data_IF_933836137152
#
_entry.id   IF_933836137152
#
_cell.length_a   1.000
_cell.length_b   1.000
_cell.length_c   1.000
_cell.angle_alpha   90.00
_cell.angle_beta   90.00
_cell.angle_gamma   90.00
#
_symmetry.space_group_name_H-M   'P 1'
#
loop_
_entity.id
_entity.type
_entity.pdbx_description
1 polymer ?
#
# COMPACT_ATOMS: atom_id res chain seq x y z
N UNK A 1 -9.05 -34.73 9.90
CA UNK A 1 -8.25 -34.32 8.74
C UNK A 1 -9.86 -32.86 8.46
N UNK A 2 -8.65 -31.86 8.26
CA UNK A 2 -9.63 -30.74 8.11
C UNK A 2 -8.89 -30.10 6.65
N UNK A 3 -9.61 -30.15 5.56
CA UNK A 3 -9.25 -30.12 4.27
C UNK A 3 -8.69 -28.23 4.23
N UNK A 4 -7.78 -28.32 3.85
CA UNK A 4 -6.97 -26.82 3.78
C UNK A 4 -7.10 -26.21 2.35
N UNK A 5 -8.06 -27.15 1.78
CA UNK A 5 -8.55 -26.87 -0.23
C UNK A 5 -9.19 -25.74 -0.08
N UNK A 6 -10.27 -25.01 0.64
CA UNK A 6 -10.92 -24.23 0.27
C UNK A 6 -10.66 -22.79 0.68
N UNK A 7 -9.32 -21.98 -0.19
CA UNK A 7 -9.34 -20.74 -0.66
C UNK A 7 -10.02 -19.91 -0.95
N UNK A 8 -10.57 -18.66 -0.30
CA UNK A 8 -11.19 -17.61 -1.54
C UNK A 8 -11.23 -17.55 -2.46
N UNK A 9 -12.54 -18.67 -3.23
CA UNK A 9 -11.92 -18.62 -4.66
C UNK A 9 -12.49 -17.34 -5.41
N UNK A 10 -11.57 -16.46 -5.19
CA UNK A 10 -11.93 -15.50 -5.98
C UNK A 10 -12.30 -15.44 -8.24
N UNK A 11 -13.37 -14.91 -8.20
CA UNK A 11 -13.34 -15.07 -9.64
C UNK A 11 -11.63 -14.88 -10.70
N UNK A 12 -11.53 -15.19 -11.40
CA UNK A 12 -10.20 -14.79 -12.47
C UNK A 12 -10.91 -14.45 -13.84
N UNK A 13 -11.75 -13.30 -13.97
CA UNK A 13 -12.13 -12.99 -14.77
C UNK A 13 -10.86 -12.68 -16.46
N UNK A 14 -10.34 -12.19 -16.00
CA UNK A 14 -9.33 -12.02 -17.03
C UNK A 14 -8.27 -13.15 -17.05
N UNK A 15 -8.66 -14.45 -16.88
CA UNK A 15 -8.10 -15.64 -17.01
C UNK A 15 -6.40 -15.67 -16.74
N UNK A 16 -6.16 -14.77 -15.95
CA UNK A 16 -4.69 -14.57 -15.40
C UNK A 16 -4.22 -16.06 -14.86
N UNK A 17 -2.84 -16.21 -15.65
CA UNK A 17 -2.26 -17.82 -15.41
C UNK A 17 -1.25 -17.42 -13.97
N UNK A 18 -1.51 -18.40 -13.12
CA UNK A 18 -1.08 -18.03 -12.05
C UNK A 18 0.06 -19.72 -11.11
N UNK A 19 -0.35 -20.32 -12.72
CA UNK A 19 0.39 -21.54 -12.44
C UNK A 19 2.09 -21.58 -12.37
N UNK A 20 2.39 -20.80 -12.95
CA UNK A 20 4.10 -20.24 -12.57
C UNK A 20 4.34 -18.99 -11.82
N UNK A 21 4.36 -19.19 -10.58
CA UNK A 21 4.22 -17.80 -9.85
C UNK A 21 6.14 -17.50 -9.86
N UNK A 22 6.89 -17.91 -11.01
CA UNK A 22 7.91 -17.11 -10.73
C UNK A 22 8.86 -16.78 -12.14
N UNK A 23 7.54 -17.20 -12.95
CA UNK A 23 7.93 -16.89 -14.57
C UNK A 23 8.33 -15.19 -14.39
N UNK A 24 9.09 -14.60 -15.15
CA UNK A 24 8.77 -13.31 -15.81
C UNK A 24 7.90 -12.65 -16.38
N UNK A 25 7.15 -13.36 -17.10
CA UNK A 25 5.93 -13.18 -17.23
C UNK A 25 4.58 -12.50 -15.75
N UNK A 26 4.46 -13.11 -15.04
CA UNK A 26 4.07 -13.10 -14.24
C UNK A 26 4.51 -12.61 -12.55
N UNK A 27 5.80 -12.33 -12.79
CA UNK A 27 6.45 -11.57 -12.15
C UNK A 27 5.93 -9.67 -12.33
N UNK A 28 5.78 -9.62 -13.77
CA UNK A 28 6.10 -8.67 -14.47
C UNK A 28 4.22 -7.81 -14.20
N UNK A 29 3.56 -8.99 -14.77
CA UNK A 29 2.19 -8.81 -14.73
C UNK A 29 1.72 -8.36 -12.72
N UNK A 30 2.55 -9.08 -12.04
CA UNK A 30 2.38 -8.80 -10.59
C UNK A 30 2.87 -7.33 -10.46
N UNK A 31 3.57 -7.16 -10.73
CA UNK A 31 4.26 -5.81 -10.59
C UNK A 31 3.65 -4.37 -10.99
N UNK A 32 3.27 -4.70 -12.04
CA UNK A 32 2.54 -3.29 -13.35
C UNK A 32 1.32 -3.39 -11.99
N UNK A 33 0.31 -4.75 -11.56
CA UNK A 33 -1.03 -4.65 -11.13
C UNK A 33 -0.31 -3.81 -9.50
N UNK A 34 0.73 -4.25 -8.71
CA UNK A 34 0.40 -3.39 -7.72
C UNK A 34 1.02 -1.84 -7.64
N UNK A 35 1.91 -1.52 -8.77
CA UNK A 35 2.09 -0.30 -9.00
C UNK A 35 0.74 0.29 -9.54
N UNK A 36 0.50 0.24 -10.55
CA UNK A 36 -1.15 0.77 -10.92
C UNK A 36 -2.15 0.75 -9.70
N UNK A 37 -2.20 -0.59 -8.95
CA UNK A 37 -3.17 0.14 -7.69
C UNK A 37 -2.96 1.20 -6.93
N UNK A 38 -1.48 1.20 -6.44
CA UNK A 38 -0.70 2.18 -5.35
C UNK A 38 -1.10 3.33 -6.12
N UNK A 39 -0.83 3.80 -7.07
CA UNK A 39 -1.46 5.12 -7.66
C UNK A 39 -3.06 5.20 -7.77
N UNK A 40 -3.60 4.23 -8.11
CA UNK A 40 -5.03 4.74 -8.15
C UNK A 40 -5.91 5.07 -6.69
N UNK A 41 -4.95 4.10 -5.43
CA UNK A 41 -5.13 4.75 -3.87
C UNK A 41 -4.94 5.52 -3.75
N UNK A 42 -3.20 6.15 -3.89
CA UNK A 42 -3.01 7.74 -3.42
C UNK A 42 -3.66 8.75 -3.93
N UNK A 43 -4.24 8.69 -5.64
CA UNK A 43 -4.47 9.46 -6.16
C UNK A 43 -6.12 9.67 -5.98
N UNK A 44 -7.01 8.63 -4.95
CA UNK A 44 -8.29 8.56 -4.94
C UNK A 44 -8.30 9.38 -3.22
N UNK A 45 -7.57 8.77 -2.42
CA UNK A 45 -7.54 8.68 -1.11
C UNK A 45 -6.25 9.44 -0.28
N UNK A 46 -5.36 10.05 -1.26
CA UNK A 46 -4.28 10.49 -0.63
C UNK A 46 -3.88 9.63 0.85
N UNK A 47 -3.54 7.85 0.65
CA UNK A 47 -3.69 6.90 1.36
C UNK A 47 -1.90 7.18 2.06
N UNK A 48 -2.15 6.80 3.55
CA UNK A 48 -0.28 6.87 4.44
C UNK A 48 -0.40 5.15 4.65
N UNK A 49 0.98 4.74 4.54
CA UNK A 49 1.71 5.03 4.22
C UNK A 49 1.80 5.56 2.45
N UNK A 50 2.82 6.43 2.27
CA UNK A 50 3.35 6.53 0.58
C UNK A 50 4.57 7.57 0.67
N UNK A 51 5.39 6.84 -0.12
CA UNK A 51 6.81 7.60 -0.79
C UNK A 51 7.27 9.04 -1.39
N UNK A 52 5.44 9.41 -1.00
CA UNK A 52 5.43 11.20 -1.53
C UNK A 52 5.49 11.79 -0.23
N UNK A 53 5.19 10.97 0.69
CA UNK A 53 6.09 12.16 2.46
C UNK A 53 7.41 11.43 2.80
N UNK A 54 8.11 12.46 2.68
CA UNK A 54 9.37 12.07 3.28
C UNK A 54 10.01 12.68 4.13
N UNK A 55 9.08 13.43 4.93
CA UNK A 55 9.16 13.92 6.44
C UNK A 55 7.82 14.36 6.97
N UNK A 56 7.83 14.86 8.15
CA UNK A 56 6.55 14.83 9.17
C UNK A 56 6.03 16.36 8.50
N UNK A 57 6.45 17.42 7.92
CA UNK A 57 5.80 18.65 7.70
C UNK A 57 5.19 18.14 6.45
N UNK A 58 5.53 17.43 5.58
CA UNK A 58 4.81 16.99 4.15
C UNK A 58 3.64 15.81 4.49
N UNK A 59 4.13 14.95 5.73
CA UNK A 59 2.53 14.25 5.91
C UNK A 59 1.37 15.06 6.45
N UNK A 60 1.39 16.78 7.24
CA UNK A 60 0.79 17.08 7.71
C UNK A 60 -0.27 18.21 6.55
N UNK A 61 0.80 18.40 5.33
CA UNK A 61 0.19 18.89 4.41
C UNK A 61 -0.35 17.74 3.31
N UNK A 62 0.19 16.45 3.27
CA UNK A 62 -0.48 15.39 2.50
C UNK A 62 -1.81 14.99 3.49
N UNK A 63 -2.05 15.00 4.59
CA UNK A 63 -3.35 14.46 5.39
C UNK A 63 -4.25 15.77 4.88
N UNK A 64 -3.81 16.55 4.96
CA UNK A 64 -5.33 17.86 4.94
C UNK A 64 -5.39 18.48 3.47
N UNK A 65 -4.74 17.92 2.30
CA UNK A 65 -4.96 17.88 1.02
C UNK A 65 -6.44 17.43 1.02
N UNK A 66 -7.35 17.97 -0.15
CA UNK A 66 -8.67 17.67 -0.31
C UNK A 66 -8.60 16.09 -1.32
N UNK A 67 -8.99 15.50 -0.93
CA UNK A 67 -9.11 13.88 -1.63
C UNK A 67 -9.71 13.60 -3.03
N UNK A 68 -9.65 13.24 -3.92
CA UNK A 68 -10.61 13.12 -5.19
C UNK A 68 -11.88 12.44 -4.67
N UNK A 69 -12.13 11.38 -4.00
CA UNK A 69 -13.46 10.90 -3.12
C UNK A 69 -13.67 12.08 -2.39
N UNK A 70 -13.27 13.00 -2.18
CA UNK A 70 -14.34 13.72 -1.06
C UNK A 70 -14.91 14.86 -2.13
N UNK A 71 -14.00 15.34 -2.91
CA UNK A 71 -13.85 16.50 -4.22
C UNK A 71 -14.81 15.96 -5.42
N UNK A 72 -14.91 14.89 -5.94
CA UNK A 72 -14.85 14.34 -7.14
C UNK A 72 -15.24 12.63 -7.01
N UNK A 73 -16.65 12.72 -6.23
CA UNK A 73 -16.91 10.95 -6.11
C UNK A 73 -17.10 10.42 -7.20
N UNK A 74 -17.17 10.70 -8.14
CA UNK A 74 -17.82 10.21 -9.50
C UNK A 74 -16.97 10.05 -10.34
N UNK A 75 -15.61 10.61 -10.28
CA UNK A 75 -14.39 10.24 -10.93
C UNK A 75 -13.51 9.27 -9.91
N UNK A 76 -13.61 9.72 -8.97
CA UNK A 76 -12.78 8.56 -7.49
C UNK A 76 -13.67 7.03 -7.76
N UNK A 77 -14.85 6.93 -8.05
CA UNK A 77 -15.47 5.54 -8.20
C UNK A 77 -14.77 5.30 -10.02
N UNK A 78 -14.49 5.91 -10.80
CA UNK A 78 -14.26 5.57 -12.27
C UNK A 78 -13.13 5.04 -11.85
N UNK A 79 -12.13 5.74 -11.75
CA UNK A 79 -10.75 5.51 -11.02
C UNK A 79 -10.69 3.67 -9.99
N UNK A 80 -11.51 4.20 -9.37
CA UNK A 80 -11.52 2.22 -8.59
C UNK A 80 -12.19 1.74 -9.26
N UNK A 81 -12.72 1.55 -10.38
CA UNK A 81 -13.06 0.75 -11.29
C UNK A 81 -11.75 -0.06 -12.06
N UNK A 82 -10.64 0.74 -11.99
CA UNK A 82 -9.55 0.07 -13.02
C UNK A 82 -8.33 -0.76 -11.68
N UNK A 83 -8.58 -0.86 -11.01
CA UNK A 83 -8.26 -1.90 -9.77
C UNK A 83 -8.79 -3.01 -9.83
N UNK A 84 -7.57 -4.08 -9.86
CA UNK A 84 -7.30 -6.06 -9.90
C UNK A 84 -6.74 -6.07 -8.49
N UNK A 85 -7.44 -6.40 -8.50
CA UNK A 85 -7.04 -7.49 -6.75
C UNK A 85 -6.97 -6.14 -5.71
N UNK A 86 -5.89 -6.61 -4.91
CA UNK A 86 -5.82 -5.92 -3.51
C UNK A 86 -4.32 -5.52 -3.31
N UNK A 87 -3.21 -6.13 -4.31
CA UNK A 87 -2.03 -6.13 -4.03
C UNK A 87 -1.59 -4.26 -4.45
N UNK A 88 -0.82 -4.26 -3.39
CA UNK A 88 0.26 -2.12 -3.58
C UNK A 88 1.57 -2.78 -3.24
N UNK A 89 2.10 -1.64 -3.89
CA UNK A 89 3.90 -1.82 -3.56
C UNK A 89 3.61 -0.91 -2.29
N UNK A 90 5.25 -1.49 -1.29
CA UNK A 90 5.35 -1.19 0.13
C UNK A 90 5.56 0.23 -0.20
N UNK A 91 5.98 0.91 0.18
CA UNK A 91 6.11 2.46 0.26
C UNK A 91 7.70 2.30 1.12
N UNK A 92 8.75 2.39 0.44
CA UNK A 92 10.05 2.15 1.02
C UNK A 92 10.52 3.63 1.54
N UNK A 93 10.23 4.80 0.94
CA UNK A 93 10.73 6.17 1.31
C UNK A 93 9.95 6.90 2.27
N UNK A 94 8.48 5.79 2.58
CA UNK A 94 8.09 6.74 3.32
C UNK A 94 8.84 7.17 4.68
N UNK A 95 8.56 8.98 4.81
CA UNK A 95 8.96 9.24 5.98
C UNK A 95 10.80 9.12 5.92
N UNK A 96 11.60 8.38 4.94
CA UNK A 96 12.37 8.40 5.10
C UNK A 96 13.65 8.76 5.87
N UNK A 97 13.37 10.42 6.33
CA UNK A 97 14.40 11.69 6.85
C UNK A 97 14.24 11.47 8.42
N UNK A 98 12.98 10.69 8.32
CA UNK A 98 12.96 11.13 10.14
C UNK A 98 13.59 9.83 11.01
N UNK A 99 13.78 10.17 12.04
CA UNK A 99 14.53 9.38 13.00
C UNK A 99 13.26 8.67 13.94
N UNK A 100 13.36 7.11 13.77
CA UNK A 100 12.14 6.43 14.50
C UNK A 100 12.33 5.93 15.44
N UNK A 101 13.80 6.04 16.09
CA UNK A 101 13.75 5.37 17.64
C UNK A 101 13.51 6.48 18.76
N UNK A 102 12.62 5.68 19.73
CA UNK A 102 12.19 6.07 20.79
C UNK A 102 13.42 7.30 21.37
N UNK A 103 12.84 8.42 21.85
CA UNK A 103 13.90 9.19 22.27
C UNK A 103 14.32 8.40 23.63
N UNK A 104 15.07 8.86 24.28
CA UNK A 104 16.32 8.43 25.43
C UNK A 104 15.46 8.97 26.35
N UNK A 105 14.96 10.04 26.66
CA UNK A 105 13.97 10.45 27.64
C UNK A 105 12.54 10.04 27.78
N UNK A 106 12.49 9.17 26.82
CA UNK A 106 10.56 8.49 26.88
C UNK A 106 10.88 7.06 27.28
N UNK A 107 9.90 6.56 28.08
CA UNK A 107 9.70 5.25 28.53
C UNK A 107 9.82 4.54 27.61
N UNK A 108 9.81 3.98 26.38
CA UNK A 108 9.84 3.44 24.70
C UNK A 108 11.25 3.61 24.93
N UNK A 109 11.92 4.69 25.43
CA UNK A 109 13.95 4.84 25.03
C UNK A 109 14.45 4.24 26.14
N UNK A 110 14.01 4.11 27.15
CA UNK A 110 14.50 3.58 28.19
C UNK A 110 14.35 2.10 28.48
N UNK A 111 13.78 1.08 27.70
CA UNK A 111 13.77 -0.55 27.15
C UNK A 111 14.45 -0.51 25.89
N UNK A 112 15.11 -2.00 26.18
CA UNK A 112 15.99 -1.97 25.02
C UNK A 112 15.12 -2.43 23.90
N UNK A 113 16.51 -2.37 22.54
CA UNK A 113 15.68 -2.37 21.80
C UNK A 113 15.05 -3.60 21.11
N UNK A 114 15.22 -4.87 21.81
CA UNK A 114 15.06 -6.38 21.50
C UNK A 114 13.54 -6.05 21.53
N UNK A 115 12.63 -5.39 22.75
CA UNK A 115 11.31 -5.44 22.39
C UNK A 115 10.71 -4.95 21.27
N UNK A 116 11.31 -4.42 19.73
CA UNK A 116 10.91 -4.12 18.83
C UNK A 116 11.31 -4.85 17.36
N UNK A 117 12.07 -5.97 18.17
CA UNK A 117 12.70 -7.35 17.05
C UNK A 117 12.65 -8.69 17.50
#
# INVERSE_FOLDING_TARGET
DIDFEQGIQHENPENIDITDPVSDKFYTFFRETAHKNTLIYEEVFATVPSDRIRDLIKDENYRTAPKLVDTDPERAHARLKEIRGLVVDIPLYFRHDENYMPSATTKEGMVPDIIWT
#
